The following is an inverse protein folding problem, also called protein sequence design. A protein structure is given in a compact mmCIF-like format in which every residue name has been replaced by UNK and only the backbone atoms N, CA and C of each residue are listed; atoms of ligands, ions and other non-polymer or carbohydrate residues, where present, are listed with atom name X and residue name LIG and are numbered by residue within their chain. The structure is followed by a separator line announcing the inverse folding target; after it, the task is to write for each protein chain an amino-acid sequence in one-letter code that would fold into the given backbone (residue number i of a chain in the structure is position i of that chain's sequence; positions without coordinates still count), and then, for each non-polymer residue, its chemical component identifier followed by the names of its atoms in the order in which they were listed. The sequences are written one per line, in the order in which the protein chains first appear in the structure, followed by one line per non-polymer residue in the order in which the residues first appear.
data_IF_704825668627
#
_entry.id   IF_704825668627
#
_cell.length_a   1.000
_cell.length_b   1.000
_cell.length_c   1.000
_cell.angle_alpha   90.00
_cell.angle_beta   90.00
_cell.angle_gamma   90.00
#
_symmetry.space_group_name_H-M   'P 1'
#
loop_
_entity.id
_entity.type
_entity.pdbx_description
1 polymer ?
#
# COMPACT_ATOMS: atom_id res chain seq x y z
N UNK A 1 2.72 13.32 -6.45
CA UNK A 1 2.65 14.77 -7.09
C UNK A 1 1.97 14.57 -9.12
N UNK A 2 0.57 14.48 -8.56
CA UNK A 2 -0.04 14.77 -9.94
C UNK A 2 -0.09 16.01 -10.21
N UNK A 3 -0.15 17.23 -9.64
CA UNK A 3 -0.19 18.45 -10.01
C UNK A 3 1.03 18.76 -10.50
N UNK A 4 2.01 18.29 -10.96
CA UNK A 4 3.52 18.48 -11.49
C UNK A 4 3.77 17.36 -12.97
N UNK A 5 3.50 16.25 -12.43
CA UNK A 5 3.78 15.50 -13.45
C UNK A 5 2.77 14.89 -14.29
N UNK A 6 0.91 14.96 -13.86
CA UNK A 6 -0.08 14.53 -14.77
C UNK A 6 -0.91 15.93 -14.32
N UNK A 7 -0.22 17.20 -15.41
CA UNK A 7 -1.47 18.53 -14.88
C UNK A 7 -2.47 18.84 -15.22
N UNK A 8 -2.42 17.81 -16.50
CA UNK A 8 -4.21 17.99 -17.07
C UNK A 8 -4.68 17.17 -16.37
N UNK A 9 -4.43 15.51 -15.82
CA UNK A 9 -5.23 14.76 -14.94
C UNK A 9 -5.81 15.83 -13.48
N UNK A 10 -4.79 16.36 -13.06
CA UNK A 10 -5.00 17.03 -11.65
C UNK A 10 -5.83 17.94 -11.65
N UNK A 11 -6.09 18.95 -13.25
CA UNK A 11 -7.16 19.87 -13.47
C UNK A 11 -8.56 19.23 -13.64
N UNK A 12 -8.28 17.73 -13.75
CA UNK A 12 -9.86 16.72 -13.73
C UNK A 12 -10.25 17.07 -12.59
N UNK A 13 -8.85 16.74 -11.59
CA UNK A 13 -9.72 15.81 -9.89
C UNK A 13 -9.85 17.21 -9.62
N UNK A 14 -9.02 18.51 -9.75
CA UNK A 14 -9.07 19.55 -9.09
C UNK A 14 -10.54 20.34 -9.27
N UNK A 15 -11.09 20.19 -10.59
CA UNK A 15 -12.96 20.28 -11.45
C UNK A 15 -13.67 19.83 -10.63
N UNK A 16 -13.33 18.58 -10.23
CA UNK A 16 -14.55 17.45 -9.79
C UNK A 16 -14.42 17.66 -7.77
N UNK A 17 -13.19 17.46 -7.60
CA UNK A 17 -13.26 17.99 -6.13
C UNK A 17 -13.91 19.58 -5.74
N UNK A 18 -13.57 20.51 -6.66
CA UNK A 18 -14.31 21.65 -6.47
C UNK A 18 -16.08 22.30 -6.85
N UNK A 19 -16.35 21.45 -7.80
CA UNK A 19 -17.89 21.21 -8.59
C UNK A 19 -18.61 19.77 -7.66
N UNK A 20 -18.32 19.47 -6.89
CA UNK A 20 -19.49 18.09 -6.48
C UNK A 20 -18.74 17.95 -4.91
N UNK A 21 -19.95 18.16 -4.13
CA UNK A 21 -19.91 18.30 -2.98
C UNK A 21 -19.76 16.93 -2.35
N UNK A 22 -18.87 16.52 -1.52
CA UNK A 22 -18.81 15.00 -0.72
C UNK A 22 -17.50 14.49 -1.28
N UNK A 23 -17.22 14.94 -2.26
CA UNK A 23 -15.84 14.49 -2.51
C UNK A 23 -14.75 15.25 -1.75
N UNK A 24 -13.36 14.08 -1.76
CA UNK A 24 -12.26 14.50 -1.23
C UNK A 24 -11.01 14.15 -1.99
N UNK A 25 -10.08 14.36 -1.47
CA UNK A 25 -9.07 14.36 -1.88
C UNK A 25 -7.67 13.96 -1.02
N UNK A 26 -7.42 13.04 -0.86
CA UNK A 26 -6.40 12.24 0.03
C UNK A 26 -4.93 12.34 -0.85
N UNK A 27 -3.98 13.07 0.12
CA UNK A 27 -2.02 12.91 -0.62
C UNK A 27 -1.71 12.42 0.37
N UNK A 28 -1.07 11.20 -0.11
CA UNK A 28 -0.17 11.03 1.09
C UNK A 28 1.64 11.41 -0.18
N UNK A 29 2.22 11.48 0.11
CA UNK A 29 3.58 11.52 0.04
C UNK A 29 4.76 11.46 1.42
N UNK A 30 6.26 11.01 0.61
CA UNK A 30 7.20 11.59 1.64
C UNK A 30 7.69 12.75 1.67
N UNK A 31 6.87 14.31 1.03
CA UNK A 31 7.47 15.65 1.29
C UNK A 31 5.95 16.02 1.08
N UNK A 32 5.82 16.90 1.49
CA UNK A 32 4.77 18.13 1.01
C UNK A 32 4.91 19.24 -0.49
N UNK A 33 4.32 18.84 -1.70
CA UNK A 33 4.23 19.10 -3.06
C UNK A 33 2.84 20.15 -3.12
N UNK A 34 2.81 20.46 -4.25
CA UNK A 34 1.60 21.50 -5.18
C UNK A 34 0.19 20.56 -4.78
N UNK A 35 0.26 19.60 -4.69
CA UNK A 35 -0.57 18.00 -5.41
C UNK A 35 -1.45 18.47 -3.45
N UNK A 36 -0.93 18.87 -2.41
CA UNK A 36 -1.11 19.10 -0.97
C UNK A 36 -2.00 20.36 -0.70
N UNK A 37 -1.94 21.20 -1.74
CA UNK A 37 -3.12 23.07 -2.14
C UNK A 37 -4.24 21.92 -1.96
N UNK A 38 -4.36 21.06 -2.79
CA UNK A 38 -5.88 20.78 -2.75
C UNK A 38 -6.56 19.34 -1.61
N UNK A 39 -5.59 19.17 -1.08
CA UNK A 39 -5.70 18.02 -0.04
C UNK A 39 -6.47 17.78 1.06
N UNK A 40 -7.43 17.21 0.96
CA UNK A 40 -8.76 17.43 2.05
C UNK A 40 -7.78 16.88 3.91
N UNK A 41 -7.02 15.68 2.98
CA UNK A 41 -6.41 14.56 4.21
C UNK A 41 -4.91 14.44 3.85
N UNK A 42 -4.15 15.53 4.17
CA UNK A 42 -2.69 15.53 3.37
C UNK A 42 -1.76 14.83 4.35
N UNK A 43 -1.10 13.63 4.17
CA UNK A 43 -0.32 12.72 5.03
C UNK A 43 1.05 12.74 4.18
N UNK A 44 1.99 13.53 5.11
CA UNK A 44 3.44 12.99 4.82
C UNK A 44 3.91 11.63 5.80
N UNK A 45 4.48 11.02 5.18
CA UNK A 45 5.22 9.74 5.60
C UNK A 45 6.39 8.98 5.55
N UNK A 46 6.99 8.29 6.51
CA UNK A 46 8.29 7.91 6.21
C UNK A 46 8.56 6.87 5.33
N UNK A 47 9.69 7.02 4.40
CA UNK A 47 9.98 6.23 3.27
C UNK A 47 9.50 4.61 3.17
N UNK A 48 9.27 3.59 1.92
CA UNK A 48 8.46 2.28 2.59
C UNK A 48 7.64 1.61 3.46
N UNK A 49 7.31 3.31 4.37
CA UNK A 49 5.81 2.69 4.78
C UNK A 49 4.60 3.00 4.77
N UNK A 50 4.71 3.13 3.19
CA UNK A 50 3.46 2.81 2.66
C UNK A 50 2.67 1.20 2.65
N UNK A 51 3.60 0.44 2.70
CA UNK A 51 3.32 -1.33 2.95
C UNK A 51 2.82 -1.33 3.94
N UNK A 52 3.21 -0.77 5.16
CA UNK A 52 2.36 -0.91 6.61
C UNK A 52 1.21 -0.16 6.43
N UNK A 53 0.90 1.12 6.07
CA UNK A 53 -0.57 1.83 5.39
C UNK A 53 -1.33 0.98 4.71
N UNK A 54 -1.03 0.25 3.68
CA UNK A 54 -2.02 -0.46 2.75
C UNK A 54 -2.27 -1.88 3.50
N UNK A 55 -1.40 -2.31 4.48
CA UNK A 55 -1.70 -3.71 5.49
C UNK A 55 -2.62 -3.14 6.45
N UNK A 56 -2.05 -1.78 6.86
CA UNK A 56 -3.57 -1.58 7.79
C UNK A 56 -5.21 -1.09 7.28
N UNK A 57 -5.15 -0.84 6.24
CA UNK A 57 -6.19 -0.51 5.60
C UNK A 57 -7.18 -1.78 5.11
N UNK A 58 -6.10 -2.67 4.61
CA UNK A 58 -6.96 -3.83 4.89
C UNK A 58 -7.35 -4.60 6.26
N UNK A 59 -6.70 -4.45 7.25
CA UNK A 59 -7.11 -5.17 8.36
C UNK A 59 -7.50 -4.41 9.08
N UNK A 60 -8.33 -2.83 8.57
CA UNK A 60 -9.42 -1.99 9.13
C UNK A 60 -10.58 -2.45 8.09
N UNK A 61 -10.61 -3.06 6.93
CA UNK A 61 -12.00 -3.50 6.04
C UNK A 61 -12.51 -5.05 6.67
N UNK A 62 -11.31 -5.65 7.23
CA UNK A 62 -11.83 -7.00 7.68
C UNK A 62 -12.18 -6.55 9.27
N UNK A 63 -11.69 -5.87 10.03
CA UNK A 63 -11.91 -6.02 11.43
C UNK A 63 -13.41 -5.26 11.63
N UNK A 64 -13.64 -4.63 10.80
CA UNK A 64 -14.92 -3.54 10.48
C UNK A 64 -16.10 -4.45 9.96
N UNK A 65 -15.74 -5.52 9.62
CA UNK A 65 -17.00 -6.22 8.58
C UNK A 65 -17.37 -5.04 7.49
N UNK A 66 -16.12 -4.80 6.84
CA UNK A 66 -16.32 -4.31 5.30
C UNK A 66 -15.86 -5.02 4.19
N UNK A 67 -15.81 -6.42 4.29
CA UNK A 67 -15.54 -6.88 3.15
C UNK A 67 -16.51 -7.13 2.34
N UNK A 68 -16.87 -6.95 0.89
CA UNK A 68 -17.71 -7.49 0.32
C UNK A 68 -17.58 -8.85 -0.12
N UNK A 69 -18.25 -9.95 0.80
CA UNK A 69 -17.90 -11.12 0.75
C UNK A 69 -18.64 -11.73 -1.00
N UNK A 70 -19.62 -11.50 -1.18
CA UNK A 70 -20.30 -12.14 -2.19
C UNK A 70 -18.72 -12.10 -3.72
N UNK A 71 -18.61 -10.78 -3.42
CA UNK A 71 -17.49 -10.63 -4.72
C UNK A 71 -16.02 -11.46 -4.15
N UNK A 72 -15.64 -11.35 -3.50
CA UNK A 72 -14.15 -11.63 -2.62
C UNK A 72 -14.77 -13.39 -2.63
N UNK A 73 -15.73 -14.29 -2.43
CA UNK A 73 -15.88 -15.68 -3.01
C UNK A 73 -16.19 -16.09 -4.45
N UNK A 74 -16.66 -15.09 -5.34
CA UNK A 74 -16.36 -15.18 -6.63
C UNK A 74 -15.78 -14.98 -7.56
N UNK A 75 -14.73 -14.29 -7.08
CA UNK A 75 -13.36 -13.20 -8.29
C UNK A 75 -12.26 -13.49 -7.60
N UNK A 76 -11.93 -13.72 -6.35
CA UNK A 76 -10.52 -13.49 -5.37
C UNK A 76 -9.79 -15.10 -5.10
N UNK A 77 -8.59 -14.80 -5.36
CA UNK A 77 -7.89 -15.47 -4.97
C UNK A 77 -6.68 -14.99 -3.98
N UNK A 78 -6.72 -15.34 -2.91
CA UNK A 78 -5.24 -15.44 -1.50
C UNK A 78 -3.99 -15.87 -1.54
N UNK A 79 -3.50 -15.40 -1.81
CA UNK A 79 -1.83 -15.68 -2.08
C UNK A 79 -0.72 -15.09 -1.10
N UNK A 80 0.24 -16.09 -0.58
CA UNK A 80 1.26 -15.20 0.44
C UNK A 80 2.60 -15.22 -0.03
N UNK A 81 3.18 -14.38 -0.58
CA UNK A 81 4.18 -14.35 -1.63
C UNK A 81 5.53 -14.57 -0.63
N UNK A 82 6.95 -14.95 -0.40
CA UNK A 82 8.03 -14.76 -0.17
C UNK A 82 8.66 -14.23 0.23
N UNK A 83 9.21 -13.79 1.38
CA UNK A 83 10.12 -12.38 2.31
C UNK A 83 11.24 -12.52 1.96
N UNK A 84 12.42 -12.01 2.49
CA UNK A 84 13.71 -11.49 2.34
C UNK A 84 14.49 -12.00 1.26
N UNK A 85 13.55 -11.30 0.12
CA UNK A 85 14.03 -11.16 -1.39
C UNK A 85 15.22 -10.52 -1.68
N UNK A 86 15.67 -10.11 -0.62
CA UNK A 86 17.09 -9.10 -1.09
C UNK A 86 16.46 -7.82 -1.81
N UNK A 87 17.55 -7.25 -2.26
CA UNK A 87 17.48 -6.26 -3.06
C UNK A 87 17.93 -5.74 -4.27
N UNK A 88 17.71 -6.65 -5.06
CA UNK A 88 18.29 -6.61 -6.54
C UNK A 88 19.56 -6.13 -6.56
N UNK A 89 21.22 -6.20 -5.57
CA UNK A 89 22.01 -5.71 -5.67
C UNK A 89 23.10 -6.85 -6.16
N UNK A 90 24.31 -6.17 -6.29
CA UNK A 90 25.48 -7.37 -6.85
C UNK A 90 25.70 -8.68 -5.56
N UNK A 91 25.45 -10.20 -5.76
CA UNK A 91 25.45 -10.84 -5.04
C UNK A 91 26.35 -10.68 -3.56
N UNK A 92 27.43 -10.14 -3.68
CA UNK A 92 28.37 -10.27 -3.11
C UNK A 92 28.10 -9.02 -1.81
N UNK A 93 27.07 -8.23 -2.16
CA UNK A 93 26.75 -7.22 -1.18
C UNK A 93 26.19 -7.44 -0.16
N UNK A 94 26.63 -7.33 0.87
CA UNK A 94 25.91 -8.17 2.57
C UNK A 94 24.88 -8.32 2.31
N UNK A 95 23.43 -7.25 2.39
CA UNK A 95 22.12 -7.31 2.27
C UNK A 95 21.93 -8.52 1.37
N UNK A 96 22.19 -8.54 0.10
CA UNK A 96 22.03 -10.09 -0.51
C UNK A 96 22.85 -10.96 -0.47
N UNK A 97 23.45 -10.87 0.22
CA UNK A 97 24.25 -12.65 0.69
C UNK A 97 23.68 -12.45 1.67
N UNK A 98 22.98 -11.71 2.40
CA UNK A 98 22.59 -12.08 3.80
C UNK A 98 20.81 -12.58 3.46
N UNK A 99 20.10 -12.19 2.36
CA UNK A 99 18.95 -12.69 1.70
C UNK A 99 18.82 -14.19 1.36
N UNK A 100 17.40 -14.59 1.87
CA UNK A 100 17.29 -16.31 1.99
C UNK A 100 16.50 -16.45 0.80
N UNK A 101 15.79 -15.36 0.20
CA UNK A 101 15.07 -16.02 -1.24
C UNK A 101 15.43 -14.95 -2.14
N UNK A 102 16.94 -14.60 -2.81
CA UNK A 102 17.14 -13.25 -3.39
C UNK A 102 17.37 -14.22 -4.97
N UNK A 103 17.24 -15.02 -5.10
CA UNK A 103 17.37 -15.99 -6.55
C UNK A 103 18.51 -15.68 -6.94
N UNK A 104 19.90 -15.38 -6.64
CA UNK A 104 20.63 -15.70 -6.84
C UNK A 104 21.10 -16.58 -6.86
N UNK A 105 22.39 -17.43 -7.89
CA UNK A 105 22.85 -18.95 -7.57
C UNK A 105 24.04 -18.99 -6.09
N UNK A 106 23.68 -19.86 -5.56
CA UNK A 106 24.22 -20.23 -4.13
C UNK A 106 25.62 -21.24 -4.59
N UNK A 107 26.29 -21.50 -3.33
CA UNK A 107 27.77 -22.51 -3.96
C UNK A 107 27.58 -23.54 -4.52
N UNK A 108 26.36 -24.50 -4.78
CA UNK A 108 25.73 -25.36 -5.51
C UNK A 108 25.22 -25.07 -6.58
N UNK A 109 25.26 -23.59 -7.16
CA UNK A 109 24.66 -23.08 -8.73
C UNK A 109 23.60 -23.10 -8.79
N UNK A 110 22.66 -23.33 -7.96
CA UNK A 110 20.87 -23.12 -7.79
C UNK A 110 20.74 -21.81 -7.19
N UNK A 111 19.53 -21.21 -7.29
CA UNK A 111 18.92 -19.71 -7.33
C UNK A 111 18.37 -20.04 -5.74
N UNK A 112 18.86 -19.03 -4.82
CA UNK A 112 18.28 -18.96 -3.72
C UNK A 112 16.94 -18.72 -3.45
N UNK A 113 15.87 -19.53 -3.50
CA UNK A 113 14.72 -19.38 -3.46
C UNK A 113 14.18 -18.55 -4.87
N UNK A 114 12.80 -18.15 -4.66
CA UNK A 114 12.60 -17.44 -5.86
C UNK A 114 11.96 -15.82 -5.76
N UNK A 115 12.37 -14.74 -5.53
CA UNK A 115 11.40 -13.61 -5.52
C UNK A 115 9.60 -13.11 -5.45
N UNK A 116 9.49 -14.02 -6.59
CA UNK A 116 8.61 -14.49 -7.48
C UNK A 116 7.14 -15.37 -6.62
N UNK A 117 7.80 -16.11 -6.00
CA UNK A 117 7.50 -17.87 -5.02
C UNK A 117 6.42 -16.75 -4.20
N UNK A 118 5.14 -17.65 -4.56
CA UNK A 118 3.83 -17.28 -3.88
C UNK A 118 3.07 -18.18 -3.35
N UNK A 119 2.57 -18.66 -2.49
CA UNK A 119 1.92 -19.86 -2.11
C UNK A 119 0.02 -19.64 -1.76
N UNK A 120 -0.80 -20.80 -2.53
CA UNK A 120 -2.04 -19.94 -2.29
C UNK A 120 -2.52 -20.23 -0.29
N UNK A 121 -3.16 -19.43 -0.19
CA UNK A 121 -3.71 -19.30 1.20
C UNK A 121 -5.25 -18.78 1.61
N UNK A 122 -5.34 -19.44 2.53
CA UNK A 122 -7.24 -19.02 2.52
C UNK A 122 -7.18 -17.90 3.12
N UNK A 123 -8.52 -16.87 3.06
CA UNK A 123 -8.65 -15.31 3.41
C UNK A 123 -8.35 -15.13 5.09
N UNK A 124 -9.11 -16.48 5.56
CA UNK A 124 -8.49 -16.42 7.23
C UNK A 124 -7.48 -15.80 7.67
N UNK A 125 -6.36 -16.89 6.58
CA UNK A 125 -4.74 -16.87 6.72
C UNK A 125 -4.21 -15.39 6.07
N UNK A 126 -4.76 -14.67 5.65
CA UNK A 126 -4.36 -13.49 4.95
C UNK A 126 -5.32 -12.47 6.07
N UNK A 127 -6.04 -12.30 6.63
CA UNK A 127 -6.98 -11.63 7.91
C UNK A 127 -5.84 -11.93 9.11
N UNK A 128 -5.68 -12.86 9.36
CA UNK A 128 -4.50 -12.77 10.60
C UNK A 128 -3.02 -12.46 10.02
N UNK A 129 -2.69 -12.65 8.62
CA UNK A 129 -1.20 -11.53 8.06
C UNK A 129 -1.46 -10.34 8.41
N UNK A 130 -2.35 -9.71 7.76
CA UNK A 130 -2.93 -8.16 7.75
C UNK A 130 -3.39 -7.91 9.66
N UNK A 131 -4.04 -8.18 10.50
CA UNK A 131 -3.73 -8.56 11.48
C UNK A 131 -3.16 -7.87 12.40
N UNK A 132 -1.44 -8.07 12.22
CA UNK A 132 -0.25 -7.21 13.19
C UNK A 132 -0.26 -5.76 13.01
N UNK A 133 -0.48 -5.23 11.62
CA UNK A 133 -0.72 -4.48 10.73
C UNK A 133 -2.03 -3.34 12.00
N UNK A 134 -2.20 -3.23 12.75
CA UNK A 134 -2.48 -2.17 14.14
C UNK A 134 -2.77 -0.44 13.23
N UNK A 135 -3.72 0.03 13.79
CA UNK A 135 -3.55 1.77 13.97
C UNK A 135 -2.20 2.06 14.07
N UNK A 136 -2.39 1.87 15.59
CA UNK A 136 -1.01 1.70 16.26
C UNK A 136 0.47 1.56 15.16
N UNK A 137 0.31 0.71 15.31
CA UNK A 137 1.46 0.18 14.47
C UNK A 137 1.91 1.09 13.01
N UNK A 138 0.81 1.16 12.58
CA UNK A 138 0.71 1.54 10.94
C UNK A 138 0.95 3.24 11.61
N UNK A 139 0.77 3.78 12.19
CA UNK A 139 1.01 5.55 12.63
C UNK A 139 2.26 5.22 13.55
N UNK A 140 3.04 4.37 14.04
CA UNK A 140 3.99 4.24 14.65
C UNK A 140 4.93 4.57 13.30
N UNK A 141 5.20 3.69 12.52
CA UNK A 141 5.96 3.23 11.73
C UNK A 141 6.01 4.71 10.58
N UNK A 142 4.46 4.70 9.93
CA UNK A 142 4.64 5.72 9.25
C UNK A 142 4.83 7.13 9.47
N UNK A 143 5.05 7.24 10.64
CA UNK A 143 4.62 8.76 11.17
C UNK A 143 3.51 9.45 11.38
N UNK A 144 2.53 9.09 10.32
CA UNK A 144 1.43 9.50 10.15
C UNK A 144 0.34 9.49 11.35
N UNK A 145 -0.28 10.73 11.92
CA UNK A 145 -1.22 10.69 12.21
C UNK A 145 -2.54 10.15 12.76
N UNK A 146 -2.66 8.86 13.96
CA UNK A 146 -3.92 7.65 13.55
C UNK A 146 -4.90 8.13 12.71
N UNK A 147 -5.85 9.33 13.41
CA UNK A 147 -6.80 10.09 12.99
C UNK A 147 -7.28 10.25 11.16
N UNK A 148 -5.88 10.53 10.87
CA UNK A 148 -5.78 10.65 9.20
C UNK A 148 -5.91 9.22 8.46
N UNK A 149 -4.90 8.26 9.17
CA UNK A 149 -5.03 7.11 8.53
C UNK A 149 -6.31 6.57 8.54
N UNK A 150 -6.95 6.61 10.13
CA UNK A 150 -8.34 6.16 10.25
C UNK A 150 -9.42 6.80 8.95
N UNK A 151 -9.51 8.18 8.75
CA UNK A 151 -9.62 8.80 7.64
C UNK A 151 -9.85 7.68 6.95
N UNK A 152 -8.59 7.38 6.04
CA UNK A 152 -8.50 6.86 4.85
C UNK A 152 -9.20 5.59 4.76
N UNK A 153 -8.80 4.88 5.90
CA UNK A 153 -9.72 3.29 5.92
C UNK A 153 -11.52 3.79 5.59
N UNK A 154 -11.63 4.31 6.65
CA UNK A 154 -13.17 4.91 6.23
C UNK A 154 -13.75 4.99 5.43
N UNK A 155 -12.80 5.48 4.22
CA UNK A 155 -13.34 5.84 2.87
C UNK A 155 -13.30 4.31 2.08
N UNK A 156 -12.11 3.59 2.17
CA UNK A 156 -12.09 2.31 1.53
C UNK A 156 -12.98 1.15 2.09
N UNK A 157 -13.63 1.17 3.54
CA UNK A 157 -14.53 0.57 4.19
C UNK A 157 -15.90 0.86 3.78
N UNK A 158 -16.13 2.02 2.72
CA UNK A 158 -17.46 2.29 3.18
C UNK A 158 -18.01 2.28 1.25
N UNK A 159 -19.15 1.16 1.16
CA UNK A 159 -19.46 0.63 0.40
C UNK A 159 -20.25 2.41 -0.70
N UNK A 160 -20.35 3.19 -0.03
CA UNK A 160 -21.41 4.01 -0.65
C UNK A 160 -20.21 4.94 -1.67
N UNK A 161 -19.34 4.83 -0.72
CA UNK A 161 -18.19 6.07 -1.92
C UNK A 161 -17.42 4.67 -2.58
N UNK A 162 -17.14 5.92 -4.17
CA UNK A 162 -16.35 5.41 -4.84
C UNK A 162 -15.22 5.98 -5.13
N UNK A 163 -13.97 5.20 -4.96
CA UNK A 163 -12.97 5.48 -4.74
C UNK A 163 -12.06 5.32 -5.77
N UNK A 164 -10.57 6.41 -6.16
CA UNK A 164 -9.87 6.05 -7.29
C UNK A 164 -8.45 6.17 -6.50
N UNK A 165 -8.06 4.91 -6.93
CA UNK A 165 -6.44 5.20 -6.14
C UNK A 165 -5.75 5.54 -7.00
N UNK A 166 -4.54 7.06 -7.01
CA UNK A 166 -3.60 7.05 -8.06
C UNK A 166 -2.05 6.65 -7.67
N UNK A 167 -1.32 6.07 -7.97
CA UNK A 167 0.15 5.54 -7.88
C UNK A 167 0.70 5.74 -9.10
N UNK A 168 2.13 6.41 -9.17
CA UNK A 168 3.26 6.67 -9.92
C UNK A 168 4.64 6.11 -9.78
N UNK A 169 5.66 6.87 -9.42
CA UNK A 169 6.79 6.09 -9.51
C UNK A 169 7.19 5.56 -7.83
N UNK A 170 6.56 6.63 -6.85
CA UNK A 170 6.47 6.32 -5.68
C UNK A 170 6.11 4.60 -5.11
N UNK A 171 5.75 4.41 -5.93
CA UNK A 171 4.75 2.25 -5.66
C UNK A 171 5.99 1.49 -6.62
N UNK A 172 6.64 2.04 -8.14
CA UNK A 172 7.56 1.16 -8.42
C UNK A 172 8.86 1.47 -8.51
N UNK A 173 9.15 2.68 -8.01
CA UNK A 173 10.31 2.89 -7.78
C UNK A 173 11.06 2.96 -6.14
N UNK A 174 9.88 1.39 -5.40
CA UNK A 174 10.24 1.15 -3.78
C UNK A 174 11.42 0.09 -3.89
#
# INVERSE_FOLDING_TARGET
NMAEMHPVLWSRITDRRLSKEGTEVHVLSTYEHRSFELADNGMVFVPQTDLAILNYICNYIIQNKKVNTEFVKAHVNFKKGETDIGYGLRPNHPLEANATNNGYPGADGKPKGNVAAATDISFDEFAKFVSEYTLEKASKLSGVPAEKLERLAKLYADPKKKVVSYWTMGFNQS
#
